data_IF_240576139609
#
_entry.id   IF_240576139609
#
_cell.length_a   1.000
_cell.length_b   1.000
_cell.length_c   1.000
_cell.angle_alpha   90.00
_cell.angle_beta   90.00
_cell.angle_gamma   90.00
#
_symmetry.space_group_name_H-M   'P 1'
#
loop_
_entity.id
_entity.type
_entity.pdbx_description
1 polymer ?
#
# COMPACT_ATOMS: atom_id res chain seq x y z
N UNK A 1 51.64 -4.98 -38.12
CA UNK A 1 51.09 -5.58 -36.96
C UNK A 1 49.82 -4.92 -36.15
N UNK A 2 49.91 -3.64 -36.12
CA UNK A 2 49.49 -2.42 -35.43
C UNK A 2 47.63 -2.70 -35.66
N UNK A 3 47.51 -2.68 -37.26
CA UNK A 3 46.34 -2.77 -37.67
C UNK A 3 45.51 -3.71 -37.25
N UNK A 4 45.92 -4.46 -36.85
CA UNK A 4 44.91 -5.70 -36.50
C UNK A 4 44.71 -6.04 -34.93
N UNK A 5 45.40 -5.72 -34.02
CA UNK A 5 45.04 -5.70 -32.68
C UNK A 5 44.26 -4.43 -32.61
N UNK A 6 43.81 -3.11 -33.63
CA UNK A 6 42.75 -2.08 -32.61
C UNK A 6 41.32 -3.03 -33.06
N UNK A 7 41.53 -3.49 -34.44
CA UNK A 7 40.16 -4.13 -34.91
C UNK A 7 39.54 -5.22 -33.74
N UNK A 8 40.67 -5.61 -32.98
CA UNK A 8 40.30 -6.82 -32.17
C UNK A 8 39.52 -6.08 -30.97
N UNK A 9 40.00 -5.02 -30.10
CA UNK A 9 39.68 -3.70 -29.23
C UNK A 9 38.24 -3.34 -29.24
N UNK A 10 37.71 -3.44 -30.89
CA UNK A 10 36.56 -2.71 -31.18
C UNK A 10 35.57 -3.40 -31.21
N UNK A 11 36.28 -5.19 -31.05
CA UNK A 11 34.84 -5.79 -31.02
C UNK A 11 34.39 -6.58 -29.58
N UNK A 12 35.28 -6.34 -28.97
CA UNK A 12 35.52 -6.61 -27.02
C UNK A 12 34.24 -5.46 -26.45
N UNK A 13 34.36 -4.59 -26.92
CA UNK A 13 33.55 -3.22 -26.05
C UNK A 13 32.01 -3.71 -26.27
N UNK A 14 31.25 -4.51 -27.91
CA UNK A 14 30.13 -4.88 -27.74
C UNK A 14 29.91 -6.19 -27.17
N UNK A 15 30.72 -7.02 -26.53
CA UNK A 15 30.26 -7.56 -25.69
C UNK A 15 29.85 -7.64 -23.75
N UNK A 16 29.51 -6.20 -24.33
CA UNK A 16 29.44 -6.25 -22.80
C UNK A 16 28.00 -5.35 -22.23
N UNK A 17 26.94 -5.54 -22.85
CA UNK A 17 25.65 -4.64 -22.27
C UNK A 17 24.38 -5.96 -22.59
N UNK A 18 24.64 -6.86 -23.05
CA UNK A 18 23.12 -8.18 -23.08
C UNK A 18 23.56 -8.48 -22.21
N UNK A 19 24.24 -8.83 -20.95
CA UNK A 19 23.50 -9.43 -19.86
C UNK A 19 22.74 -8.72 -18.84
N UNK A 20 22.93 -7.74 -18.62
CA UNK A 20 22.04 -6.40 -17.98
C UNK A 20 20.98 -6.14 -18.50
N UNK A 21 20.85 -5.99 -20.27
CA UNK A 21 20.04 -6.02 -21.04
C UNK A 21 18.85 -7.39 -20.89
N UNK A 22 19.52 -8.26 -20.70
CA UNK A 22 18.72 -10.00 -20.77
C UNK A 22 18.14 -9.89 -19.25
N UNK A 23 19.28 -9.24 -18.46
CA UNK A 23 18.45 -9.80 -17.21
C UNK A 23 17.59 -8.79 -16.97
N UNK A 24 17.82 -7.37 -16.96
CA UNK A 24 16.32 -6.54 -17.09
C UNK A 24 15.15 -6.54 -17.79
N UNK A 25 14.84 -7.06 -18.72
CA UNK A 25 14.15 -7.96 -19.72
C UNK A 25 13.50 -9.18 -19.49
N UNK A 26 14.21 -9.89 -18.72
CA UNK A 26 13.27 -11.37 -17.96
C UNK A 26 13.15 -10.70 -16.70
N UNK A 27 13.43 -9.80 -15.61
CA UNK A 27 12.53 -9.40 -14.90
C UNK A 27 11.59 -8.86 -15.43
N UNK A 28 11.66 -7.63 -16.37
CA UNK A 28 10.23 -6.97 -16.78
C UNK A 28 9.53 -8.00 -16.92
N UNK A 29 9.49 -9.16 -17.70
CA UNK A 29 8.89 -9.92 -18.41
C UNK A 29 7.94 -11.08 -17.13
N UNK A 30 8.97 -11.66 -16.34
CA UNK A 30 8.48 -11.88 -15.32
C UNK A 30 7.44 -11.30 -14.28
N UNK A 31 7.53 -10.20 -14.49
CA UNK A 31 6.85 -9.22 -13.16
C UNK A 31 5.84 -9.09 -13.76
N UNK A 32 5.25 -8.64 -15.24
CA UNK A 32 4.20 -8.92 -15.88
C UNK A 32 3.07 -10.05 -15.98
N UNK A 33 4.15 -11.27 -15.66
CA UNK A 33 3.27 -12.58 -15.77
C UNK A 33 2.89 -12.76 -14.16
N UNK A 34 3.41 -12.22 -13.67
CA UNK A 34 2.86 -12.34 -12.15
C UNK A 34 2.11 -11.09 -11.60
N UNK A 35 2.02 -10.03 -12.11
CA UNK A 35 0.81 -9.28 -12.03
C UNK A 35 -0.09 -9.69 -12.77
N UNK A 36 0.22 -10.62 -14.05
CA UNK A 36 -1.62 -10.92 -14.34
C UNK A 36 -1.67 -12.22 -13.56
N UNK A 37 -1.07 -12.94 -13.33
CA UNK A 37 -1.56 -13.98 -11.93
C UNK A 37 -2.30 -13.73 -11.07
N UNK A 38 -1.68 -12.66 -10.54
CA UNK A 38 -2.39 -12.02 -9.56
C UNK A 38 -3.84 -11.09 -9.29
N UNK A 39 -3.84 -10.71 -10.32
CA UNK A 39 -5.18 -10.30 -11.07
C UNK A 39 -6.49 -11.16 -11.39
N UNK A 40 -6.00 -12.21 -12.38
CA UNK A 40 -6.13 -13.39 -12.57
C UNK A 40 -7.26 -14.44 -10.94
N UNK A 41 -6.26 -14.61 -9.73
CA UNK A 41 -6.46 -14.79 -8.77
C UNK A 41 -7.60 -14.21 -8.25
N UNK A 42 -7.16 -12.99 -7.87
CA UNK A 42 -7.96 -12.36 -7.22
C UNK A 42 -9.59 -11.94 -8.13
N UNK A 43 -9.24 -11.54 -9.24
CA UNK A 43 -10.36 -11.49 -10.31
C UNK A 43 -11.47 -10.88 -9.79
N UNK A 44 -13.18 -11.53 -9.75
CA UNK A 44 -14.08 -10.30 -9.88
C UNK A 44 -14.70 -10.64 -8.18
N UNK A 45 -13.70 -11.61 -7.28
CA UNK A 45 -14.43 -11.38 -5.95
C UNK A 45 -13.89 -10.08 -4.99
N UNK A 46 -14.59 -10.22 -3.67
CA UNK A 46 -13.97 -9.61 -2.90
C UNK A 46 -13.64 -10.55 -1.49
N UNK A 47 -12.02 -10.28 -1.04
CA UNK A 47 -11.85 -11.32 -0.19
C UNK A 47 -11.56 -10.15 1.05
N UNK A 48 -12.37 -10.75 2.06
CA UNK A 48 -12.28 -10.04 3.03
C UNK A 48 -11.44 -10.32 4.67
N UNK A 49 -10.51 -9.39 5.43
CA UNK A 49 -10.08 -9.66 6.47
C UNK A 49 -10.23 -8.60 7.43
N UNK A 50 -10.70 -9.65 8.99
CA UNK A 50 -10.62 -8.42 9.61
C UNK A 50 -9.38 -8.56 10.54
N UNK A 51 -8.84 -7.23 10.79
CA UNK A 51 -7.78 -6.59 11.46
C UNK A 51 -7.96 -6.20 13.22
N UNK A 52 -7.14 -7.59 13.63
CA UNK A 52 -7.36 -7.52 15.39
C UNK A 52 -5.66 -6.77 15.53
N UNK A 53 -5.59 -5.58 16.18
CA UNK A 53 -4.78 -5.21 16.98
C UNK A 53 -3.85 -5.81 17.70
N UNK A 54 -3.07 -6.83 17.64
CA UNK A 54 -2.36 -6.98 18.58
C UNK A 54 -1.46 -6.21 20.29
N UNK A 55 -0.81 -5.33 19.60
CA UNK A 55 -0.23 -4.63 19.83
C UNK A 55 0.18 -3.21 19.41
N UNK A 56 0.37 -1.88 19.87
CA UNK A 56 0.42 -0.82 19.73
C UNK A 56 1.95 -0.48 20.55
N UNK A 57 2.44 -0.29 19.77
CA UNK A 57 3.76 0.74 20.03
C UNK A 57 3.48 2.27 19.97
N UNK A 58 3.27 2.61 20.60
CA UNK A 58 3.60 4.60 20.48
C UNK A 58 4.40 5.04 21.52
N UNK A 59 5.01 6.39 21.26
CA UNK A 59 5.60 7.04 22.61
C UNK A 59 5.11 7.44 23.64
N UNK A 60 5.42 7.46 24.44
CA UNK A 60 4.61 7.27 25.55
C UNK A 60 4.20 8.54 26.43
N UNK A 61 4.18 9.38 25.29
CA UNK A 61 3.77 10.82 25.82
C UNK A 61 2.43 11.44 24.82
N UNK A 62 2.29 10.95 24.06
CA UNK A 62 1.28 11.54 23.07
C UNK A 62 -0.36 11.38 22.76
N UNK A 63 -0.80 13.03 23.04
CA UNK A 63 -2.55 12.94 22.63
C UNK A 63 -3.51 12.05 21.97
N UNK A 64 -2.05 11.15 20.84
CA UNK A 64 -2.13 10.02 19.85
C UNK A 64 -2.65 8.87 20.46
N UNK A 65 -2.02 8.15 21.66
CA UNK A 65 -2.06 6.95 22.63
C UNK A 65 -3.75 6.80 22.44
N UNK A 66 -4.45 8.23 22.91
CA UNK A 66 -6.12 7.87 23.22
C UNK A 66 -6.49 7.81 22.22
N UNK A 67 -6.37 8.55 20.98
CA UNK A 67 -7.07 8.15 19.38
C UNK A 67 -6.91 6.65 18.97
N UNK A 68 -5.71 6.11 19.01
CA UNK A 68 -5.43 4.82 19.01
C UNK A 68 -6.23 3.40 19.40
N UNK A 69 -6.44 3.73 20.60
CA UNK A 69 -7.01 2.18 22.02
C UNK A 69 -7.97 1.65 21.41
N UNK A 70 -8.95 2.23 20.50
CA UNK A 70 -10.02 1.39 19.96
C UNK A 70 -10.30 1.42 18.35
N UNK A 71 -8.71 1.24 18.11
CA UNK A 71 -8.47 1.64 16.35
C UNK A 71 -8.90 0.17 16.06
N UNK A 72 -10.07 0.15 14.70
CA UNK A 72 -10.46 -0.82 14.47
C UNK A 72 -10.66 -0.91 12.62
N UNK A 73 -9.89 -1.59 12.10
CA UNK A 73 -9.69 -1.72 10.23
C UNK A 73 -9.79 -3.23 9.73
N UNK A 74 -10.76 -3.32 8.76
CA UNK A 74 -10.51 -4.04 7.86
C UNK A 74 -9.57 -4.35 6.58
N UNK A 75 -9.19 -5.08 5.97
CA UNK A 75 -8.53 -5.20 4.94
C UNK A 75 -9.39 -5.72 3.79
N UNK A 76 -9.05 -5.40 2.97
CA UNK A 76 -10.26 -6.13 1.44
C UNK A 76 -9.24 -6.27 0.11
N UNK A 77 -9.15 -6.93 -0.17
CA UNK A 77 -8.52 -7.77 -1.85
C UNK A 77 -9.79 -7.48 -2.35
N UNK A 78 -9.43 -6.80 -3.93
CA UNK A 78 -10.42 -6.81 -4.63
C UNK A 78 -10.51 -5.66 -5.83
N UNK A 79 -11.35 -5.86 -6.86
CA UNK A 79 -11.55 -5.02 -7.65
C UNK A 79 -12.25 -3.80 -6.97
N UNK A 80 -11.80 -1.97 -7.00
CA UNK A 80 -11.99 -1.15 -6.46
C UNK A 80 -13.21 -0.42 -6.61
N UNK A 81 -13.72 -0.69 -7.92
CA UNK A 81 -15.26 -0.60 -7.99
C UNK A 81 -16.09 -1.52 -7.30
N UNK A 82 -16.01 -2.42 -7.16
CA UNK A 82 -16.47 -3.73 -6.36
C UNK A 82 -16.39 -3.52 -5.12
N UNK A 83 -15.07 -3.06 -4.04
CA UNK A 83 -15.17 -2.62 -3.27
C UNK A 83 -16.09 -1.70 -2.17
N UNK A 84 -15.58 -0.43 -3.53
CA UNK A 84 -16.46 1.08 -3.20
C UNK A 84 -18.07 1.12 -3.54
N UNK A 85 -18.68 0.04 -3.74
CA UNK A 85 -20.00 -0.29 -4.10
C UNK A 85 -20.34 -1.33 -2.59
N UNK A 86 -19.43 -2.19 -2.30
CA UNK A 86 -20.05 -2.88 -1.22
C UNK A 86 -19.87 -2.33 0.04
N UNK A 87 -18.85 -1.54 0.24
CA UNK A 87 -18.50 -0.92 1.58
C UNK A 87 -18.58 0.76 1.38
N UNK A 88 -19.99 1.11 1.03
CA UNK A 88 -20.48 2.27 0.69
C UNK A 88 -20.34 3.16 2.25
N UNK A 89 -20.84 2.55 3.04
CA UNK A 89 -20.61 2.96 4.60
C UNK A 89 -19.01 3.66 5.16
N UNK A 90 -18.31 2.63 4.00
CA UNK A 90 -16.89 3.08 4.79
C UNK A 90 -15.98 3.82 4.00
N UNK A 91 -15.15 4.69 4.53
CA UNK A 91 -13.86 5.05 4.05
C UNK A 91 -13.12 3.79 3.58
N UNK A 92 -12.55 3.90 1.82
CA UNK A 92 -12.06 2.56 1.63
C UNK A 92 -10.37 3.95 0.97
N UNK A 93 -9.77 3.28 1.41
CA UNK A 93 -8.41 3.76 1.34
C UNK A 93 -7.36 2.51 -0.33
N UNK A 94 -7.68 2.90 -0.79
CA UNK A 94 -6.79 1.86 -1.56
C UNK A 94 -5.43 2.00 -1.78
N UNK A 95 -4.63 1.32 -0.42
CA UNK A 95 -3.39 1.49 0.01
C UNK A 95 -2.41 1.10 -1.00
N UNK A 96 -2.53 0.02 -1.62
CA UNK A 96 -2.03 -0.81 -2.82
C UNK A 96 -2.67 -1.12 -4.05
N UNK A 97 -2.08 -0.94 -5.13
CA UNK A 97 -2.62 -1.58 -6.70
C UNK A 97 -1.91 -2.54 -6.62
N UNK A 98 -2.76 -3.83 -7.09
CA UNK A 98 -2.13 -5.16 -7.39
C UNK A 98 -1.70 -4.68 -8.97
N UNK A 99 -0.65 -4.09 -9.14
CA UNK A 99 0.09 -3.28 -10.78
C UNK A 99 1.13 -3.11 -10.26
N UNK A 100 2.30 -3.05 -11.29
CA UNK A 100 3.59 -2.74 -10.88
C UNK A 100 4.08 -1.56 -10.09
N UNK A 101 4.96 -1.28 -9.03
CA UNK A 101 4.84 -1.28 -7.79
C UNK A 101 6.02 0.22 -8.22
N UNK A 102 6.14 0.64 -9.29
CA UNK A 102 7.17 1.76 -9.91
C UNK A 102 6.18 3.11 -9.83
N UNK A 103 5.81 3.67 -8.78
CA UNK A 103 5.45 5.31 -9.22
C UNK A 103 4.75 6.07 -8.10
N UNK A 104 5.36 7.37 -8.20
CA UNK A 104 5.03 8.30 -7.24
C UNK A 104 3.77 8.77 -7.94
N UNK A 105 2.32 8.85 -7.37
CA UNK A 105 1.16 9.16 -8.26
C UNK A 105 0.99 9.78 -7.10
N UNK A 106 0.53 11.41 -7.54
CA UNK A 106 0.27 12.21 -6.82
C UNK A 106 -1.75 12.77 -7.12
N UNK A 107 -2.37 12.52 -6.53
CA UNK A 107 -4.28 12.75 -6.97
C UNK A 107 -4.78 13.57 -5.87
N UNK A 108 -6.15 14.32 -6.62
CA UNK A 108 -6.57 15.50 -6.46
C UNK A 108 -7.53 15.22 -5.58
N UNK A 109 -7.58 13.93 -5.35
CA UNK A 109 -8.97 13.10 -4.85
C UNK A 109 -8.65 11.67 -3.69
N UNK A 110 -9.51 11.00 -3.27
CA UNK A 110 -9.18 9.28 -2.97
C UNK A 110 -9.28 8.00 -3.62
N UNK A 111 -10.11 8.35 -4.80
CA UNK A 111 -9.98 7.79 -5.77
C UNK A 111 -10.36 7.65 -7.27
N UNK A 112 -9.14 7.08 -7.54
CA UNK A 112 -8.09 7.53 -8.67
C UNK A 112 -8.00 6.56 -9.87
N UNK A 113 -8.69 5.03 -9.77
CA UNK A 113 -9.28 4.26 -10.37
C UNK A 113 -9.65 2.90 -9.98
N UNK A 114 -11.26 2.79 -10.62
CA UNK A 114 -12.28 2.16 -9.71
C UNK A 114 -12.07 1.07 -10.52
N UNK A 115 -11.20 0.35 -11.62
CA UNK A 115 -11.02 -0.62 -12.58
C UNK A 115 -9.76 -1.92 -11.94
N UNK A 116 -8.81 -1.18 -11.02
CA UNK A 116 -7.66 -1.97 -10.83
C UNK A 116 -8.45 -2.46 -9.28
N UNK A 117 -7.51 -3.76 -9.65
CA UNK A 117 -7.73 -4.75 -8.52
C UNK A 117 -6.65 -4.14 -7.34
N UNK A 118 -7.18 -4.37 -6.05
CA UNK A 118 -6.11 -3.17 -4.55
C UNK A 118 -6.40 -4.28 -3.49
N UNK A 119 -5.58 -3.83 -2.86
CA UNK A 119 -5.44 -4.41 -1.26
C UNK A 119 -6.04 -2.67 -0.71
N UNK A 120 -7.04 -2.56 -0.12
CA UNK A 120 -7.83 -1.32 0.56
C UNK A 120 -7.63 -1.57 2.07
N UNK A 121 -7.78 -0.96 2.83
CA UNK A 121 -7.85 -0.51 3.99
C UNK A 121 -9.34 -0.05 4.50
N UNK A 122 -10.34 -0.46 5.11
CA UNK A 122 -11.33 0.03 5.18
C UNK A 122 -11.66 0.45 6.62
N UNK A 123 -12.15 1.51 6.81
CA UNK A 123 -12.39 2.20 8.13
C UNK A 123 -13.82 2.74 8.32
N UNK A 124 -14.19 2.77 9.07
CA UNK A 124 -15.47 3.19 9.75
C UNK A 124 -15.97 4.86 10.08
N UNK A 125 -16.49 5.70 10.02
CA UNK A 125 -16.70 6.97 10.18
C UNK A 125 -16.42 7.53 11.54
N UNK A 126 -17.13 6.32 12.28
CA UNK A 126 -16.65 6.51 14.21
C UNK A 126 -14.77 6.39 14.30
N UNK A 127 -14.24 5.64 13.57
CA UNK A 127 -12.78 5.77 13.43
C UNK A 127 -12.39 6.76 13.08
N UNK A 128 -12.57 7.20 11.70
CA UNK A 128 -12.19 8.50 11.01
C UNK A 128 -12.01 9.65 11.34
N UNK A 129 -13.46 9.64 12.66
CA UNK A 129 -13.74 10.68 13.35
C UNK A 129 -12.91 10.95 14.80
N UNK A 130 -12.36 9.89 15.52
CA UNK A 130 -11.36 9.33 16.30
C UNK A 130 -10.02 9.72 16.15
N UNK A 131 -9.60 9.33 14.72
CA UNK A 131 -8.50 9.91 14.50
C UNK A 131 -8.24 11.19 14.06
N UNK A 132 -9.75 11.81 13.55
CA UNK A 132 -9.42 13.41 12.96
C UNK A 132 -9.08 13.75 11.47
N UNK A 133 -9.63 12.06 10.53
CA UNK A 133 -9.52 12.59 9.17
C UNK A 133 -11.09 13.52 9.31
N UNK A 134 -11.74 13.31 9.37
CA UNK A 134 -13.69 13.93 9.52
C UNK A 134 -13.78 14.93 10.90
N UNK A 135 -14.35 15.80 10.79
CA UNK A 135 -14.54 16.78 12.04
C UNK A 135 -15.53 16.11 12.79
N UNK A 136 -16.57 15.75 11.88
CA UNK A 136 -18.22 15.60 12.20
C UNK A 136 -18.75 14.29 11.30
N UNK A 137 -19.81 13.88 11.84
CA UNK A 137 -20.37 12.48 11.04
C UNK A 137 -21.94 12.97 10.92
N UNK A 138 -22.15 13.35 9.87
CA UNK A 138 -23.11 13.84 9.50
C UNK A 138 -23.78 13.02 8.22
N UNK A 139 -25.04 12.93 7.57
CA UNK A 139 -24.90 12.34 6.46
C UNK A 139 -24.33 13.01 5.13
N UNK A 140 -23.79 13.53 4.99
CA UNK A 140 -22.69 14.22 4.07
C UNK A 140 -21.65 14.00 4.36
N UNK A 141 -20.99 13.51 5.36
CA UNK A 141 -19.78 13.88 5.91
C UNK A 141 -18.46 12.71 4.68
N UNK A 142 -19.07 11.88 3.61
CA UNK A 142 -17.91 11.73 2.90
C UNK A 142 -17.33 13.09 1.73
N UNK A 143 -18.50 14.13 2.19
CA UNK A 143 -17.64 15.22 1.39
C UNK A 143 -16.84 16.04 1.88
N UNK A 144 -16.61 15.82 2.85
CA UNK A 144 -15.30 16.34 3.98
C UNK A 144 -14.19 16.06 3.60
N UNK A 145 -14.47 14.64 2.69
CA UNK A 145 -12.72 14.26 2.21
C UNK A 145 -12.64 13.90 1.08
N UNK A 146 -13.83 14.60 0.18
CA UNK A 146 -13.37 14.85 -1.33
C UNK A 146 -12.51 15.48 -2.11
N UNK A 147 -11.61 16.19 -0.82
CA UNK A 147 -10.87 17.15 -0.91
C UNK A 147 -9.22 17.21 -0.79
N UNK A 148 -9.18 15.91 -0.11
CA UNK A 148 -7.67 15.31 0.15
C UNK A 148 -7.15 14.97 -0.76
N UNK A 149 -5.96 15.53 -0.74
CA UNK A 149 -4.85 15.25 -1.15
C UNK A 149 -4.45 13.86 -1.02
N UNK A 150 -4.38 12.52 -2.02
CA UNK A 150 -3.49 11.87 -2.08
C UNK A 150 -2.46 11.82 -2.77
N UNK A 151 -1.12 11.09 -2.08
CA UNK A 151 -0.05 10.94 -2.63
C UNK A 151 0.11 8.99 -2.11
N UNK A 152 0.72 8.59 -3.35
CA UNK A 152 0.72 7.40 -2.93
C UNK A 152 2.12 6.45 -3.03
N UNK A 153 3.43 6.27 -2.00
CA UNK A 153 4.69 5.89 -2.61
C UNK A 153 5.19 4.81 -2.49
N UNK A 154 5.88 3.90 -3.64
CA UNK A 154 6.35 2.53 -3.49
C UNK A 154 7.87 3.02 -3.63
N UNK A 155 8.65 2.63 -2.47
CA UNK A 155 9.70 2.88 -2.35
C UNK A 155 10.44 1.23 -2.24
N UNK A 156 11.71 1.35 -3.24
CA UNK A 156 12.30 0.22 -3.97
C UNK A 156 13.33 -0.15 -2.57
N UNK A 157 13.10 -1.03 -2.12
CA UNK A 157 13.76 -2.22 -1.47
C UNK A 157 14.17 -3.51 -2.34
N UNK A 158 15.24 -3.62 -3.34
CA UNK A 158 15.44 -4.26 -4.58
C UNK A 158 15.20 -5.70 -4.52
N UNK A 159 14.57 -5.92 -3.37
CA UNK A 159 14.77 -7.47 -3.33
C UNK A 159 13.30 -8.05 -3.13
N UNK A 160 12.07 -7.55 -3.27
CA UNK A 160 10.59 -7.84 -2.96
C UNK A 160 9.71 -7.09 -3.07
N UNK A 161 9.68 -6.63 -3.99
CA UNK A 161 8.95 -5.15 -4.29
C UNK A 161 7.13 -5.42 -4.59
N UNK A 162 6.88 -6.64 -5.48
CA UNK A 162 5.79 -6.91 -5.31
C UNK A 162 6.09 -9.14 -5.72
N UNK A 163 4.92 -9.64 -5.16
CA UNK A 163 5.51 -11.51 -5.43
C UNK A 163 4.37 -11.79 -5.16
N UNK A 164 3.76 -12.44 -6.18
CA UNK A 164 2.51 -13.47 -5.90
C UNK A 164 2.72 -15.16 -5.71
N UNK A 165 3.09 -16.13 -4.84
CA UNK A 165 3.19 -17.45 -4.89
C UNK A 165 1.67 -17.77 -5.41
N UNK A 166 1.87 -18.47 -7.07
CA UNK A 166 0.91 -19.15 -6.97
C UNK A 166 0.30 -20.56 -6.28
N UNK A 167 1.05 -21.38 -5.79
CA UNK A 167 0.98 -22.35 -5.19
C UNK A 167 0.27 -22.15 -3.57
N UNK A 168 0.79 -21.26 -3.21
CA UNK A 168 0.09 -20.92 -1.55
C UNK A 168 -0.92 -19.98 -1.86
N UNK A 169 -1.24 -18.99 -3.42
CA UNK A 169 -1.72 -17.58 -3.29
C UNK A 169 -1.35 -16.67 -2.22
N UNK A 170 -0.43 -16.59 -2.10
CA UNK A 170 0.41 -15.50 -1.01
C UNK A 170 0.53 -14.01 -2.12
N UNK A 171 -0.28 -13.10 -2.09
CA UNK A 171 0.56 -11.98 -2.37
C UNK A 171 1.51 -11.47 -1.18
N UNK A 172 2.78 -10.85 -1.54
CA UNK A 172 3.55 -10.26 -0.97
C UNK A 172 4.16 -9.28 -1.36
N UNK A 173 4.14 -7.49 -1.01
CA UNK A 173 4.46 -6.62 -1.03
C UNK A 173 5.76 -6.10 0.22
N UNK A 174 6.53 -5.50 -0.28
CA UNK A 174 7.86 -5.11 0.01
C UNK A 174 7.94 -3.66 0.89
N UNK A 175 7.51 -2.51 0.70
CA UNK A 175 6.64 -1.99 1.40
C UNK A 175 6.31 -0.72 0.21
N UNK A 176 5.25 0.05 1.07
CA UNK A 176 4.46 1.09 0.34
C UNK A 176 3.67 1.86 1.51
N UNK A 177 4.12 3.28 1.15
CA UNK A 177 3.72 4.43 1.65
C UNK A 177 2.44 4.94 1.18
N UNK A 178 1.18 5.67 2.15
CA UNK A 178 0.11 5.86 1.45
C UNK A 178 -0.42 7.35 2.26
N UNK A 179 -0.17 8.38 1.48
CA UNK A 179 -0.39 9.80 2.67
C UNK A 179 -1.91 10.45 2.29
N UNK A 180 -2.10 10.92 3.23
CA UNK A 180 -3.60 11.73 3.12
C UNK A 180 -3.69 13.14 3.44
N UNK A 181 -3.08 14.12 2.59
CA UNK A 181 -3.08 15.13 2.84
C UNK A 181 -4.22 15.94 2.90
N UNK A 182 -4.52 16.45 4.46
CA UNK A 182 -5.67 17.72 4.74
C UNK A 182 -5.21 19.10 4.62
N UNK A 183 -5.65 20.09 5.42
CA UNK A 183 -5.14 21.88 5.21
C UNK A 183 -4.30 21.40 6.84
N UNK A 184 -4.71 20.63 7.22
CA UNK A 184 -4.29 21.03 9.00
C UNK A 184 -2.95 19.80 9.22
N UNK A 185 -2.85 18.87 8.52
CA UNK A 185 -2.28 17.25 8.96
C UNK A 185 -2.12 16.78 7.45
N UNK A 186 -1.18 15.48 7.80
CA UNK A 186 -0.72 14.52 6.48
C UNK A 186 -0.75 13.35 7.60
N UNK A 187 -1.63 12.55 6.94
CA UNK A 187 -1.68 11.24 7.55
C UNK A 187 -0.87 10.17 6.84
N UNK A 188 -0.12 9.25 6.99
CA UNK A 188 0.71 8.34 6.28
C UNK A 188 0.43 6.78 7.22
N UNK A 189 0.31 6.11 6.07
CA UNK A 189 -0.19 4.76 5.85
C UNK A 189 1.15 3.96 5.49
N UNK A 190 2.26 3.63 6.48
CA UNK A 190 3.01 2.59 5.87
C UNK A 190 2.60 1.54 6.10
N UNK A 191 3.26 0.09 5.16
CA UNK A 191 3.35 -1.44 5.02
C UNK A 191 4.38 -1.70 4.85
N UNK A 192 5.38 -2.49 5.66
CA UNK A 192 6.42 -3.24 5.40
C UNK A 192 6.39 -5.33 5.49
N UNK A 193 6.84 -5.32 4.56
CA UNK A 193 6.73 -6.47 3.68
C UNK A 193 4.80 -7.35 4.24
N UNK A 194 4.03 -6.73 3.97
CA UNK A 194 2.84 -7.20 3.60
C UNK A 194 2.47 -8.36 3.30
N UNK A 195 1.95 -9.42 3.61
CA UNK A 195 1.49 -10.81 3.48
C UNK A 195 -0.13 -11.01 3.36
N UNK A 196 -0.93 -11.22 2.17
CA UNK A 196 -2.33 -11.68 2.19
C UNK A 196 -2.06 -13.14 1.43
N UNK A 197 -2.88 -13.83 2.39
CA UNK A 197 -3.14 -15.34 1.41
C UNK A 197 -4.51 -15.56 0.78
N UNK A 198 -4.35 -15.29 -0.32
CA UNK A 198 -5.96 -15.39 -1.19
C UNK A 198 -6.43 -17.07 -0.96
N UNK A 199 -6.72 -17.44 0.08
CA UNK A 199 -7.18 -19.01 0.15
C UNK A 199 -8.06 -19.22 1.37
N UNK A 200 -8.11 -20.55 1.63
CA UNK A 200 -8.75 -21.15 2.64
C UNK A 200 -8.67 -21.35 4.57
N UNK A 201 -7.31 -20.73 4.47
CA UNK A 201 -6.67 -20.86 6.17
C UNK A 201 -4.69 -20.00 5.74
N UNK A 202 -4.27 -20.30 6.86
CA UNK A 202 -4.97 -19.24 7.52
C UNK A 202 -4.21 -17.85 8.04
N UNK A 203 -4.69 -16.90 8.59
CA UNK A 203 -4.02 -15.82 9.40
C UNK A 203 -2.81 -15.39 9.09
N UNK A 204 -2.75 -14.28 8.60
CA UNK A 204 -1.39 -13.31 8.15
C UNK A 204 -1.04 -12.71 9.25
N UNK A 205 0.00 -12.30 9.49
CA UNK A 205 0.64 -11.38 10.69
C UNK A 205 1.48 -10.05 9.72
N UNK A 206 1.27 -8.91 9.85
CA UNK A 206 1.48 -7.67 9.16
C UNK A 206 1.16 -6.72 9.83
N UNK A 207 2.84 -6.37 9.44
CA UNK A 207 3.07 -4.61 10.43
C UNK A 207 3.07 -3.65 9.38
N UNK A 208 1.78 -2.50 10.07
CA UNK A 208 1.39 -1.15 9.57
C UNK A 208 2.04 -0.10 10.66
N UNK A 209 2.52 0.67 10.00
CA UNK A 209 2.73 1.93 10.63
C UNK A 209 1.87 3.51 10.22
N UNK A 210 1.33 3.49 11.06
CA UNK A 210 -0.02 4.82 11.01
C UNK A 210 1.17 6.04 11.30
N UNK A 211 1.59 6.88 10.71
CA UNK A 211 1.37 8.14 11.58
C UNK A 211 1.19 9.63 10.90
N UNK A 212 1.46 10.59 11.76
CA UNK A 212 0.92 11.65 11.51
C UNK A 212 1.52 12.93 11.58
N UNK A 213 1.60 14.08 10.74
CA UNK A 213 2.33 14.63 10.55
C UNK A 213 1.29 16.05 10.00
N UNK A 214 1.73 16.93 11.01
CA UNK A 214 0.98 18.76 11.01
C UNK A 214 1.47 19.57 10.39
N UNK A 215 0.73 19.56 9.05
CA UNK A 215 1.18 21.15 8.30
C UNK A 215 1.90 22.36 8.82
N UNK A 216 3.02 22.09 9.36
CA UNK A 216 3.25 23.66 9.62
C UNK A 216 4.23 23.89 9.18
N UNK A 217 4.31 25.30 8.21
CA UNK A 217 5.60 25.57 7.82
C UNK A 217 6.73 25.95 8.50
N UNK A 218 6.79 25.84 9.96
CA UNK A 218 8.54 25.94 10.60
C UNK A 218 7.72 24.57 12.01
N UNK A 219 9.17 24.07 11.49
CA UNK A 219 9.44 23.29 13.00
C UNK A 219 10.75 22.01 13.08
N UNK A 220 11.98 22.13 12.98
CA UNK A 220 13.09 21.11 12.65
C UNK A 220 12.81 20.16 13.85
N UNK A 221 11.97 20.13 13.80
CA UNK A 221 11.15 18.82 15.19
C UNK A 221 9.69 17.97 14.84
N UNK A 222 10.02 16.60 13.70
CA UNK A 222 8.68 16.21 13.86
C UNK A 222 8.51 15.49 15.18
N UNK A 223 7.04 16.14 15.67
CA UNK A 223 6.47 15.52 16.45
C UNK A 223 5.10 15.24 15.99
N UNK A 224 5.89 13.96 14.75
CA UNK A 224 4.38 13.12 14.79
C UNK A 224 4.25 12.20 15.88
N UNK A 225 3.19 11.64 16.04
CA UNK A 225 2.70 10.74 16.40
C UNK A 225 2.97 9.58 15.59
N UNK A 226 3.88 8.54 15.82
CA UNK A 226 4.58 7.57 14.96
C UNK A 226 3.92 6.39 16.08
N UNK A 227 3.02 5.84 15.47
CA UNK A 227 2.04 4.53 15.91
C UNK A 227 2.39 3.31 15.21
N UNK A 228 2.89 2.13 15.63
CA UNK A 228 3.37 0.86 14.56
C UNK A 228 2.36 -0.04 15.30
N UNK A 229 1.08 -0.43 14.35
CA UNK A 229 0.70 -1.49 14.93
C UNK A 229 0.57 -2.71 14.20
N UNK A 230 0.75 -3.74 15.16
CA UNK A 230 1.01 -5.03 15.12
C UNK A 230 -0.36 -5.92 14.37
N UNK A 231 -0.32 -6.16 13.43
CA UNK A 231 -1.97 -6.56 13.00
C UNK A 231 -1.62 -8.00 12.76
N UNK A 232 -2.61 -8.75 12.90
CA UNK A 232 -3.21 -10.46 12.59
C UNK A 232 -4.61 -10.16 11.65
N UNK A 233 -4.27 -10.24 10.26
CA UNK A 233 -5.52 -10.28 9.44
C UNK A 233 -6.07 -12.04 9.34
N UNK A 234 -7.37 -11.91 9.91
CA UNK A 234 -8.03 -13.00 10.27
C UNK A 234 -9.05 -13.03 8.55
N UNK A 235 -8.63 -14.01 8.02
CA UNK A 235 -9.83 -13.74 6.66
C UNK A 235 -11.24 -14.22 7.06
N UNK A 236 -12.60 -13.22 6.42
CA UNK A 236 -13.64 -13.84 7.14
C UNK A 236 -14.13 -14.82 6.15
N UNK A 237 -14.23 -15.76 6.69
CA UNK A 237 -15.24 -16.96 6.02
C UNK A 237 -16.39 -16.56 5.55
N UNK A 238 -16.68 -16.50 4.76
CA UNK A 238 -18.41 -16.69 3.81
C UNK A 238 -18.20 -17.90 3.20
#
# INVERSE_FOLDING_TARGET
>A
MLKKILKSLLIISLSLPTTALISSSCYHSNLLKMEKLANEEVGEKIWEYDAKVNKLYAPPVNESDVKFKNFSCKFVVGKLSKILNHYNEYLVFDILTVKNPIYEEKFKTIYTNSDNNVIALLMTKEIAKEIGLISEITEDWKTQISNFEVRKEHTAINAKKFDFDKKTKELCIGFAAYYIKTKEQTMCVTTSFMKITLDKSPQSKNFIDISWETNTENLSKNSGADVLLDLTLTKVIE
#
